data_IF_723071057993
#
_entry.id   IF_723071057993
#
_cell.length_a   1.000
_cell.length_b   1.000
_cell.length_c   1.000
_cell.angle_alpha   90.00
_cell.angle_beta   90.00
_cell.angle_gamma   90.00
#
_symmetry.space_group_name_H-M   'P 1'
#
loop_
_entity.id
_entity.type
_entity.pdbx_description
1 polymer ?
#
# COMPACT_ATOMS: atom_id res chain seq x y z
N UNK A 1 -14.96 -6.36 -9.22
CA UNK A 1 -14.53 -6.90 -7.82
C UNK A 1 -13.17 -6.48 -8.20
N UNK A 2 -12.29 -6.45 -7.44
CA UNK A 2 -10.74 -6.37 -7.53
C UNK A 2 -10.24 -7.28 -6.08
N UNK A 3 -8.94 -7.67 -6.24
CA UNK A 3 -8.45 -8.20 -5.34
C UNK A 3 -7.01 -7.29 -4.93
N UNK A 4 -7.03 -7.31 -3.67
CA UNK A 4 -6.62 -6.14 -3.11
C UNK A 4 -5.79 -7.20 -1.93
N UNK A 5 -4.65 -6.86 -1.83
CA UNK A 5 -3.84 -6.79 -0.88
C UNK A 5 -3.14 -5.62 0.59
N UNK A 6 -3.47 -6.17 1.34
CA UNK A 6 -3.05 -4.67 2.61
C UNK A 6 -1.72 -5.72 3.23
N UNK A 7 -0.64 -5.15 2.94
CA UNK A 7 0.48 -4.95 4.07
C UNK A 7 1.11 -3.87 4.99
N UNK A 8 0.40 -4.26 6.66
CA UNK A 8 0.51 -3.37 7.37
C UNK A 8 1.05 -4.36 8.58
N UNK A 9 2.09 -3.86 9.25
CA UNK A 9 1.65 -4.41 10.92
C UNK A 9 0.95 -3.38 12.01
N UNK A 10 0.16 -3.04 11.48
CA UNK A 10 -1.01 -2.85 12.40
C UNK A 10 -1.85 -3.57 12.15
N UNK A 11 -2.33 -4.29 12.90
CA UNK A 11 -3.83 -5.49 12.50
C UNK A 11 -4.96 -5.13 12.86
N UNK A 12 -5.45 -3.32 13.79
CA UNK A 12 -6.35 -3.26 13.82
C UNK A 12 -6.68 -2.34 12.36
N UNK A 13 -5.79 -1.62 12.04
CA UNK A 13 -6.01 -0.63 10.97
C UNK A 13 -6.55 -2.04 9.89
N UNK A 14 -5.48 -2.69 9.79
CA UNK A 14 -5.49 -4.31 8.50
C UNK A 14 -7.17 -4.11 8.54
N UNK A 15 -7.28 -4.88 9.87
CA UNK A 15 -8.90 -5.67 9.53
C UNK A 15 -10.53 -4.29 9.32
N UNK A 16 -9.75 -3.03 9.69
CA UNK A 16 -11.14 -1.95 9.36
C UNK A 16 -10.83 -1.63 8.00
N UNK A 17 -9.98 -1.75 7.34
CA UNK A 17 -9.57 -1.34 6.07
C UNK A 17 -10.10 -2.50 4.91
N UNK A 18 -9.83 -3.98 5.42
CA UNK A 18 -10.33 -5.36 4.98
C UNK A 18 -11.61 -5.25 5.29
N UNK A 19 -12.10 -5.19 6.35
CA UNK A 19 -14.19 -4.90 6.46
C UNK A 19 -14.69 -4.36 5.37
N UNK A 20 -14.07 -2.98 5.20
CA UNK A 20 -14.80 -1.71 4.16
C UNK A 20 -14.23 -1.87 2.75
N UNK A 21 -13.75 -2.53 2.38
CA UNK A 21 -13.26 -3.13 1.24
C UNK A 21 -14.17 -4.14 0.62
N UNK A 22 -14.28 -5.72 1.39
CA UNK A 22 -14.93 -6.17 1.22
C UNK A 22 -16.22 -6.07 0.75
N UNK A 23 -16.58 -4.99 1.80
CA UNK A 23 -18.18 -4.59 1.83
C UNK A 23 -18.47 -3.92 0.27
N UNK A 24 -17.13 -3.31 -0.41
CA UNK A 24 -17.71 -2.81 -1.28
C UNK A 24 -17.02 -3.87 -2.31
N UNK A 25 -17.11 -5.04 -2.26
CA UNK A 25 -17.43 -6.28 -3.26
C UNK A 25 -15.55 -6.54 -3.51
N UNK A 26 -15.17 -6.33 -3.11
CA UNK A 26 -13.32 -6.56 -3.50
C UNK A 26 -12.93 -7.76 -2.16
N UNK A 27 -12.18 -8.94 -3.03
CA UNK A 27 -10.83 -9.51 -2.18
C UNK A 27 -9.97 -8.87 -1.54
N UNK A 28 -9.77 -9.22 -0.42
CA UNK A 28 -9.10 -8.48 0.08
C UNK A 28 -8.50 -9.49 1.32
N UNK A 29 -6.73 -9.77 1.27
CA UNK A 29 -5.85 -10.44 1.73
C UNK A 29 -5.27 -9.75 2.84
N UNK A 30 -4.67 -9.82 4.00
CA UNK A 30 -3.82 -8.86 4.84
C UNK A 30 -2.68 -9.52 5.21
N UNK A 31 -1.41 -9.04 5.36
CA UNK A 31 0.15 -9.49 6.11
C UNK A 31 0.13 -8.86 6.77
N UNK A 32 0.95 -8.85 7.50
CA UNK A 32 1.97 -8.32 8.55
C UNK A 32 2.99 -8.10 8.71
N UNK A 33 4.16 -8.33 7.50
CA UNK A 33 5.19 -7.98 7.09
C UNK A 33 5.70 -7.93 5.40
N UNK A 34 7.02 -7.48 5.60
CA UNK A 34 7.63 -7.24 4.17
C UNK A 34 8.03 -8.82 3.80
N UNK A 35 8.11 -9.75 4.64
CA UNK A 35 8.90 -10.90 4.65
C UNK A 35 8.25 -11.87 3.32
N UNK A 36 9.04 -12.17 2.05
CA UNK A 36 8.48 -12.94 1.79
C UNK A 36 7.37 -12.29 0.97
N UNK A 37 7.33 -11.03 1.14
CA UNK A 37 5.97 -10.45 -0.22
C UNK A 37 6.32 -10.50 -1.65
N UNK A 38 6.82 -10.68 -1.70
CA UNK A 38 7.22 -10.54 -3.46
C UNK A 38 7.04 -12.41 -3.96
N UNK A 39 7.62 -12.73 -3.27
CA UNK A 39 7.09 -14.43 -4.05
C UNK A 39 5.63 -14.54 -3.72
N UNK A 40 4.79 -14.19 -2.75
CA UNK A 40 3.42 -14.23 -2.86
C UNK A 40 2.42 -13.25 -3.55
N UNK A 41 3.40 -12.07 -4.20
CA UNK A 41 2.81 -11.19 -5.03
C UNK A 41 3.32 -12.00 -6.83
N UNK A 42 3.81 -12.51 -6.88
CA UNK A 42 4.20 -13.36 -7.99
C UNK A 42 3.36 -14.33 -8.19
N UNK A 43 3.06 -14.97 -6.97
CA UNK A 43 2.24 -16.12 -6.84
C UNK A 43 0.86 -15.80 -7.62
N UNK A 44 0.10 -14.64 -7.12
CA UNK A 44 -1.15 -14.42 -6.98
C UNK A 44 -0.96 -13.04 -7.05
N UNK A 45 -1.05 -12.13 -8.16
CA UNK A 45 -0.71 -10.92 -8.19
C UNK A 45 -2.22 -10.05 -8.00
N UNK A 46 -2.72 -9.27 -6.71
CA UNK A 46 -3.65 -8.34 -6.61
C UNK A 46 -3.89 -7.93 -8.08
N UNK A 47 -4.89 -6.84 -8.00
CA UNK A 47 -5.31 -5.55 -8.71
C UNK A 47 -4.47 -4.54 -8.35
N UNK A 48 -4.62 -4.24 -6.65
CA UNK A 48 -4.12 -3.46 -5.84
C UNK A 48 -3.77 -3.49 -4.59
N UNK A 49 -2.04 -3.19 -4.28
CA UNK A 49 -1.52 -2.77 -3.18
C UNK A 49 -1.40 -2.23 -1.92
N UNK A 50 -2.27 -2.11 -0.31
CA UNK A 50 -1.79 -0.99 0.11
C UNK A 50 -0.54 -1.58 0.87
N UNK A 51 0.24 -0.13 1.16
CA UNK A 51 1.24 -0.96 1.99
C UNK A 51 1.92 0.20 2.95
N UNK A 52 1.90 -0.71 3.91
CA UNK A 52 2.60 0.31 4.98
C UNK A 52 3.81 0.82 4.88
N UNK A 53 4.42 2.00 5.32
CA UNK A 53 5.95 1.97 4.70
C UNK A 53 6.81 1.83 5.94
N UNK A 54 6.07 2.23 7.33
CA UNK A 54 6.84 1.93 8.49
C UNK A 54 6.69 0.59 8.90
N UNK A 55 7.72 -0.02 9.41
CA UNK A 55 7.46 -1.00 10.12
C UNK A 55 8.83 -1.73 11.24
N UNK A 56 8.22 -2.36 12.22
CA UNK A 56 8.97 -2.03 13.50
C UNK A 56 10.58 -2.52 13.51
N UNK A 57 10.93 -3.62 12.39
CA UNK A 57 11.94 -4.06 12.34
C UNK A 57 12.78 -3.31 11.41
N UNK A 58 12.27 -2.34 10.85
CA UNK A 58 12.84 -1.25 9.65
C UNK A 58 11.57 -0.58 8.57
N UNK A 59 12.14 0.76 9.53
CA UNK A 59 11.42 1.91 9.08
C UNK A 59 11.19 2.52 7.76
N UNK A 60 11.98 1.64 6.78
CA UNK A 60 12.35 1.20 5.22
C UNK A 60 11.69 0.73 4.56
N UNK A 61 10.98 0.07 5.12
CA UNK A 61 11.05 -1.61 4.48
C UNK A 61 9.72 -1.29 3.43
N UNK A 62 8.65 -0.54 3.40
CA UNK A 62 7.13 0.03 2.66
C UNK A 62 8.31 0.30 1.11
N UNK A 63 9.43 1.22 1.23
CA UNK A 63 9.76 1.82 0.66
C UNK A 63 10.72 0.91 -0.27
N UNK A 64 11.20 0.09 0.74
CA UNK A 64 12.26 -0.81 -0.14
C UNK A 64 11.58 -1.85 -0.58
N UNK A 65 10.07 -2.23 -0.56
CA UNK A 65 9.61 -3.06 -0.75
C UNK A 65 8.57 -2.73 -2.40
N UNK A 66 8.21 -1.91 -2.09
CA UNK A 66 7.87 -0.48 -3.62
C UNK A 66 8.84 -0.37 -4.61
N UNK A 67 9.93 -0.36 -4.23
CA UNK A 67 11.29 -0.33 -4.68
C UNK A 67 11.42 -1.83 -6.05
N UNK A 68 11.47 -2.81 -4.71
CA UNK A 68 11.94 -3.84 -5.37
C UNK A 68 10.40 -4.40 -6.11
N UNK A 69 9.56 -4.41 -5.98
CA UNK A 69 8.42 -4.26 -6.80
C UNK A 69 8.38 -3.63 -8.04
N UNK A 70 9.01 -2.70 -8.39
CA UNK A 70 8.65 -1.70 -9.86
C UNK A 70 10.19 -2.50 -10.39
N UNK A 71 10.94 -2.93 -9.88
CA UNK A 71 12.57 -3.92 -9.96
C UNK A 71 12.04 -5.40 -10.73
N UNK A 72 10.75 -5.66 -9.95
CA UNK A 72 10.49 -6.79 -10.97
C UNK A 72 9.71 -6.97 -11.90
N UNK A 73 9.51 -7.73 -12.76
CA UNK A 73 9.26 -7.40 -14.31
C UNK A 73 7.63 -8.10 -14.52
N UNK A 74 7.53 -9.33 -13.43
CA UNK A 74 5.80 -9.76 -13.56
C UNK A 74 4.63 -8.50 -12.65
N UNK A 75 5.55 -8.09 -11.80
CA UNK A 75 4.93 -7.08 -10.72
C UNK A 75 5.15 -5.75 -11.41
N UNK A 76 6.11 -5.21 -11.65
CA UNK A 76 6.33 -3.44 -11.82
C UNK A 76 5.69 -2.63 -12.19
N UNK A 77 4.31 -3.27 -12.56
CA UNK A 77 3.17 -2.48 -12.97
C UNK A 77 2.19 -2.18 -11.99
N UNK A 78 2.23 -3.15 -10.90
CA UNK A 78 1.15 -3.37 -9.93
C UNK A 78 1.14 -1.68 -9.01
N UNK A 79 -0.23 -1.23 -9.39
CA UNK A 79 -0.56 -0.10 -8.24
C UNK A 79 -0.27 -0.49 -6.41
N UNK A 80 0.03 0.80 -6.39
CA UNK A 80 0.22 0.86 -4.86
C UNK A 80 -0.19 2.12 -4.32
N UNK A 81 -0.78 2.08 -3.10
CA UNK A 81 -1.10 3.25 -2.37
C UNK A 81 -0.05 3.11 -0.83
N UNK A 82 0.80 4.05 -0.64
CA UNK A 82 1.66 3.53 1.13
C UNK A 82 0.44 4.30 1.66
N UNK A 83 0.59 3.72 2.63
CA UNK A 83 0.08 4.35 3.82
C UNK A 83 0.95 5.03 5.39
N UNK A 84 1.08 6.14 5.43
CA UNK A 84 2.01 6.28 6.22
C UNK A 84 1.85 7.44 7.13
N UNK A 85 2.93 7.49 7.93
CA UNK A 85 3.16 8.48 9.47
C UNK A 85 4.02 9.29 9.27
N UNK A 86 4.52 9.11 8.12
CA UNK A 86 6.19 10.57 7.87
C UNK A 86 5.63 11.50 8.14
N UNK A 87 4.16 12.94 7.94
CA UNK A 87 4.38 13.88 8.11
C UNK A 87 3.91 14.22 9.51
N UNK A 88 4.19 12.75 10.33
CA UNK A 88 3.69 13.06 11.97
C UNK A 88 5.13 12.74 12.53
N UNK A 89 6.10 11.92 11.76
CA UNK A 89 7.10 11.88 12.02
C UNK A 89 8.85 12.06 11.64
N UNK A 90 8.06 13.00 11.09
CA UNK A 90 9.14 13.96 10.40
C UNK A 90 8.90 14.79 9.85
N UNK A 91 9.64 16.07 10.14
CA UNK A 91 9.27 17.64 10.09
C UNK A 91 9.23 18.09 8.61
N UNK A 92 8.88 17.48 7.97
CA UNK A 92 9.01 17.60 6.39
C UNK A 92 7.51 17.53 5.53
N UNK A 93 7.18 18.63 4.95
CA UNK A 93 6.23 18.29 4.14
C UNK A 93 6.04 17.00 2.86
N UNK A 94 5.29 16.26 3.46
CA UNK A 94 5.13 15.17 2.34
C UNK A 94 3.79 15.24 1.60
N UNK A 95 4.14 15.24 0.30
CA UNK A 95 2.84 15.41 -0.22
C UNK A 95 2.80 14.56 -1.95
N UNK A 96 1.62 14.28 -2.75
CA UNK A 96 1.65 13.89 -4.31
C UNK A 96 2.80 14.54 -5.06
N UNK A 97 3.41 15.87 -4.85
CA UNK A 97 4.18 15.81 -5.51
C UNK A 97 5.55 15.26 -5.39
N UNK A 98 5.68 14.22 -4.22
CA UNK A 98 6.97 13.85 -3.76
C UNK A 98 6.59 12.26 -4.64
N UNK A 99 5.88 11.95 -5.13
CA UNK A 99 5.40 10.85 -5.97
C UNK A 99 6.58 10.80 -7.38
N UNK A 100 7.68 9.66 -6.99
CA UNK A 100 8.89 10.21 -8.23
C UNK A 100 9.22 8.04 -8.50
N UNK A 101 9.42 7.73 -9.13
CA UNK A 101 9.61 6.24 -10.05
C UNK A 101 10.61 5.67 -9.36
N UNK A 102 11.65 6.60 -9.28
CA UNK A 102 12.70 6.13 -8.65
C UNK A 102 12.96 6.26 -7.15
N UNK A 103 12.20 7.37 -6.37
CA UNK A 103 12.62 7.58 -4.94
C UNK A 103 11.27 7.06 -4.17
N UNK A 104 9.75 7.54 -4.89
CA UNK A 104 8.82 6.84 -4.46
C UNK A 104 7.78 6.25 -5.03
N UNK A 105 8.14 4.68 -5.97
CA UNK A 105 7.72 4.52 -7.04
C UNK A 105 6.09 3.93 -6.27
N UNK A 106 4.68 5.16 -6.42
CA UNK A 106 3.68 4.53 -6.03
C UNK A 106 2.82 5.11 -6.68
N UNK A 107 1.52 4.79 -6.73
CA UNK A 107 0.37 5.79 -7.60
C UNK A 107 -0.06 6.58 -6.60
N UNK A 108 -0.19 6.35 -5.12
CA UNK A 108 -0.68 7.35 -4.36
C UNK A 108 -0.43 7.45 -2.57
N UNK A 109 -0.93 8.01 -1.89
CA UNK A 109 -0.45 8.05 -0.41
C UNK A 109 -1.77 8.21 -0.05
N UNK A 110 -1.56 7.75 1.86
CA UNK A 110 -2.67 7.86 2.56
C UNK A 110 -1.92 7.97 3.85
N UNK A 111 -2.46 9.31 4.40
CA UNK A 111 -1.29 9.28 5.83
C UNK A 111 -2.30 9.20 7.14
N UNK A 112 -1.65 8.27 7.36
CA UNK A 112 -2.07 8.02 8.81
C UNK A 112 -2.58 9.27 10.32
N UNK A 113 -3.41 9.27 10.87
CA UNK A 113 -4.58 8.05 11.15
C UNK A 113 -5.36 8.55 9.52
N UNK A 114 -5.86 7.11 8.54
CA UNK A 114 -6.74 6.92 7.54
C UNK A 114 -7.74 7.25 7.97
N UNK A 115 -8.15 8.38 6.65
CA UNK A 115 -9.32 8.75 6.81
C UNK A 115 -9.90 7.54 5.42
N UNK A 116 -10.92 6.64 6.36
CA UNK A 116 -11.44 5.87 5.10
C UNK A 116 -12.19 6.22 3.78
N UNK A 117 -13.18 7.04 3.89
CA UNK A 117 -13.60 7.74 2.74
C UNK A 117 -12.81 8.22 1.77
N UNK A 118 -11.62 8.70 2.33
CA UNK A 118 -10.74 9.37 1.32
C UNK A 118 -9.77 8.06 0.48
N UNK A 119 -9.72 7.30 1.71
CA UNK A 119 -9.08 5.83 1.10
C UNK A 119 -9.71 5.03 0.09
N UNK A 120 -11.32 4.99 -0.07
CA UNK A 120 -11.89 4.49 -0.87
C UNK A 120 -12.04 5.12 -2.02
N UNK A 121 -12.04 6.43 -2.01
CA UNK A 121 -12.25 7.38 -3.05
C UNK A 121 -10.77 7.30 -4.04
N UNK A 122 -10.09 6.72 -3.36
CA UNK A 122 -8.30 6.49 -4.05
C UNK A 122 -8.37 5.18 -4.40
N UNK A 123 -8.76 4.08 -3.64
CA UNK A 123 -9.02 2.77 -4.48
C UNK A 123 -10.03 3.12 -6.04
N UNK A 124 -11.29 3.70 -5.99
CA UNK A 124 -11.71 3.58 -6.61
C UNK A 124 -11.01 4.48 -8.12
N UNK A 125 -10.58 5.36 -7.82
CA UNK A 125 -9.92 5.60 -8.95
C UNK A 125 -8.52 5.07 -9.49
N UNK A 126 -8.00 4.84 -8.88
CA UNK A 126 -7.12 3.97 -9.30
C UNK A 126 -7.15 2.73 -9.54
N UNK A 127 -8.59 1.53 -9.57
CA UNK A 127 -9.11 1.06 -9.89
C UNK A 127 -9.80 1.12 -11.38
N UNK A 128 -10.28 1.73 -11.34
CA UNK A 128 -11.20 2.89 -12.33
C UNK A 128 -10.42 3.25 -13.98
N UNK A 129 -9.31 3.31 -14.28
CA UNK A 129 -8.27 3.49 -14.84
C UNK A 129 -7.39 2.12 -15.69
#
# INVERSE_FOLDING_TARGET
MAIIRIIDDDEELAEDLSMVLKKEGHEVSVRDTTEGAIHELLEAKPDLLILDVMFPENPAAGFDLAREIRQTDRIKDLPIILLTAINQEFPMDFSSKDIDKEWMPVEDFAEKPVDIKDLLDKVKKILST
#
